data_IF_912226313544
#
_entry.id   IF_912226313544
#
_cell.length_a   1.000
_cell.length_b   1.000
_cell.length_c   1.000
_cell.angle_alpha   90.00
_cell.angle_beta   90.00
_cell.angle_gamma   90.00
#
_symmetry.space_group_name_H-M   'P 1'
#
loop_
_entity.id
_entity.type
_entity.pdbx_description
1 polymer ?
#
# COMPACT_ATOMS: atom_id res chain seq x y z
N UNK A 1 6.53 12.71 13.99
CA UNK A 1 5.56 12.44 13.19
C UNK A 1 4.33 11.78 13.25
N UNK A 2 2.81 12.00 12.94
CA UNK A 2 2.01 11.47 13.02
C UNK A 2 1.48 11.33 11.62
N UNK A 3 0.94 10.43 11.54
CA UNK A 3 0.55 9.60 9.98
C UNK A 3 -0.37 10.38 9.15
N UNK A 4 -1.20 11.77 9.73
CA UNK A 4 -1.54 12.37 8.94
C UNK A 4 -0.82 13.64 8.37
N UNK A 5 -0.14 14.33 9.00
CA UNK A 5 1.23 14.80 8.91
C UNK A 5 1.84 14.63 7.66
N UNK A 6 2.11 13.21 7.70
CA UNK A 6 3.12 12.79 6.65
C UNK A 6 2.48 12.67 5.27
N UNK A 7 0.89 11.80 5.15
CA UNK A 7 0.37 11.83 4.37
C UNK A 7 0.14 13.41 3.90
N UNK A 8 -0.14 14.26 4.53
CA UNK A 8 -0.20 15.54 3.66
C UNK A 8 1.02 15.34 2.70
N UNK A 9 2.18 15.93 3.79
CA UNK A 9 3.56 15.83 2.77
C UNK A 9 3.67 15.19 1.33
N UNK A 10 3.17 14.28 1.88
CA UNK A 10 3.21 13.57 0.37
C UNK A 10 2.19 13.18 -0.81
N UNK A 11 0.98 14.52 -0.56
CA UNK A 11 0.30 14.84 -1.18
C UNK A 11 0.31 15.66 -1.87
N UNK A 12 1.43 16.78 -1.11
CA UNK A 12 2.38 18.16 -1.45
C UNK A 12 3.37 17.64 -2.47
N UNK A 13 4.37 16.79 -2.30
CA UNK A 13 4.99 16.35 -3.08
C UNK A 13 4.62 15.79 -4.08
N UNK A 14 3.99 15.04 -4.02
CA UNK A 14 3.98 14.10 -5.04
C UNK A 14 2.38 14.24 -5.63
N UNK A 15 1.91 14.73 -6.66
CA UNK A 15 0.95 15.47 -7.47
C UNK A 15 0.53 14.55 -8.14
N UNK A 16 0.66 13.16 -8.31
CA UNK A 16 0.16 11.63 -8.92
C UNK A 16 -0.25 11.04 -8.25
N UNK A 17 -0.20 10.91 -7.19
CA UNK A 17 -0.77 9.96 -6.08
C UNK A 17 -1.94 10.69 -5.62
N UNK A 18 -2.85 9.98 -6.31
CA UNK A 18 -4.46 10.16 -6.23
C UNK A 18 -5.10 9.73 -4.83
N UNK A 19 -4.49 8.72 -4.62
CA UNK A 19 -4.73 7.94 -2.95
C UNK A 19 -3.62 7.56 -2.36
N UNK A 20 -3.32 7.77 -1.38
CA UNK A 20 -2.43 6.99 -0.16
C UNK A 20 -3.06 6.45 0.94
N UNK A 21 -2.78 5.18 1.91
CA UNK A 21 -3.54 4.48 2.53
C UNK A 21 -1.97 4.38 3.65
N UNK A 22 -2.76 4.22 4.78
CA UNK A 22 -1.27 3.60 5.83
C UNK A 22 -2.31 2.65 6.82
N UNK A 23 -1.94 1.41 6.42
CA UNK A 23 -2.56 0.29 7.26
C UNK A 23 -1.62 -0.35 8.49
N UNK A 24 -2.50 -1.56 9.36
CA UNK A 24 -1.11 -2.45 9.95
C UNK A 24 -1.51 -3.59 9.23
N UNK A 25 -0.57 -4.63 9.79
CA UNK A 25 -0.74 -5.82 9.18
C UNK A 25 -1.88 -6.71 8.97
N UNK A 26 -3.19 -6.40 10.11
CA UNK A 26 -4.27 -7.00 9.68
C UNK A 26 -5.62 -6.23 8.87
N UNK A 27 -4.50 -5.14 8.37
CA UNK A 27 -5.96 -4.22 7.61
C UNK A 27 -6.53 -3.13 7.94
N UNK A 28 -6.13 -2.96 9.18
CA UNK A 28 -6.93 -1.97 9.58
C UNK A 28 -5.99 -0.43 9.42
N UNK A 29 -7.21 0.57 8.80
CA UNK A 29 -6.53 1.75 8.62
C UNK A 29 -6.54 2.68 9.56
N UNK A 30 -5.04 3.22 9.53
CA UNK A 30 -4.52 3.99 10.01
C UNK A 30 -4.73 5.77 9.76
N UNK A 31 -4.88 5.61 8.47
CA UNK A 31 -5.03 7.14 7.80
C UNK A 31 -5.12 7.09 6.38
N UNK A 32 -5.41 8.03 5.56
CA UNK A 32 -6.10 8.03 4.37
C UNK A 32 -5.85 9.55 3.84
N UNK A 33 -5.35 9.78 2.46
CA UNK A 33 -5.66 10.93 2.05
C UNK A 33 -6.24 10.89 0.09
N UNK A 34 -7.34 11.71 -0.50
CA UNK A 34 -7.82 11.78 -1.72
C UNK A 34 -9.14 10.69 -1.60
N UNK A 35 -9.05 9.96 -0.38
CA UNK A 35 -10.28 8.80 -0.91
C UNK A 35 -11.61 8.81 0.91
N UNK A 36 -12.56 8.38 0.91
CA UNK A 36 -12.98 8.01 2.18
C UNK A 36 -12.79 6.53 2.20
N UNK A 37 -13.95 6.57 3.92
CA UNK A 37 -13.41 5.46 4.76
C UNK A 37 -13.52 3.91 3.98
N UNK A 38 -14.68 3.84 3.42
CA UNK A 38 -14.81 2.65 2.46
C UNK A 38 -14.15 2.84 1.55
N UNK A 39 -13.80 3.47 0.53
CA UNK A 39 -12.64 3.05 -0.31
C UNK A 39 -11.19 2.61 0.15
N UNK A 40 -11.13 3.56 1.41
CA UNK A 40 -9.59 3.05 2.20
C UNK A 40 -9.33 2.07 2.56
N UNK A 41 -10.26 1.64 3.51
CA UNK A 41 -10.57 -0.13 3.73
C UNK A 41 -10.55 -1.05 1.90
N UNK A 42 -11.10 -0.89 1.61
CA UNK A 42 -10.97 -1.71 0.15
C UNK A 42 -9.51 -1.66 -0.77
N UNK A 43 -8.92 -0.78 -0.25
CA UNK A 43 -7.31 -0.40 -0.93
C UNK A 43 -7.00 -1.48 0.22
N UNK A 44 -6.88 -1.00 1.19
CA UNK A 44 -5.70 -1.70 2.61
C UNK A 44 -6.22 -3.50 2.18
N UNK A 45 -7.49 -3.68 1.85
CA UNK A 45 -7.51 -5.14 2.10
C UNK A 45 -6.81 -5.66 0.75
N UNK A 46 -7.09 -5.26 -0.81
CA UNK A 46 -6.58 -5.66 -1.91
C UNK A 46 -5.13 -5.61 -1.95
N UNK A 47 -4.63 -4.27 -1.09
CA UNK A 47 -2.69 -4.82 -1.13
C UNK A 47 -2.47 -5.92 -0.13
N UNK A 48 -2.96 -5.93 0.63
CA UNK A 48 -2.72 -7.29 1.40
C UNK A 48 -3.10 -8.70 1.15
N UNK A 49 -4.16 -8.55 0.47
CA UNK A 49 -4.34 -10.07 -0.95
C UNK A 49 -3.18 -9.39 -1.34
N UNK A 50 -2.78 -8.41 -2.05
CA UNK A 50 -1.65 -9.00 -3.43
C UNK A 50 -0.39 -8.86 -2.83
N UNK A 51 0.31 -8.27 -1.61
CA UNK A 51 1.15 -9.14 -0.67
C UNK A 51 0.96 -10.58 -0.27
N UNK A 52 -0.04 -10.82 0.19
CA UNK A 52 -0.11 -12.66 0.47
C UNK A 52 -0.16 -13.37 -1.14
N UNK A 53 -1.05 -12.70 -2.12
CA UNK A 53 -0.02 -13.68 -2.96
C UNK A 53 1.33 -13.18 -3.90
N UNK A 54 2.18 -12.32 -3.56
CA UNK A 54 2.99 -11.84 -3.97
C UNK A 54 4.29 -13.25 -3.21
N UNK A 55 4.09 -12.85 -1.87
CA UNK A 55 4.88 -13.99 -1.21
C UNK A 55 4.78 -15.69 -1.53
N UNK A 56 3.53 -15.88 -2.62
CA UNK A 56 3.32 -17.47 -2.61
C UNK A 56 4.19 -17.58 -3.75
N UNK A 57 4.36 -16.38 -4.82
CA UNK A 57 4.68 -16.51 -6.10
C UNK A 57 6.36 -16.97 -6.27
N UNK A 58 6.97 -16.32 -5.29
CA UNK A 58 8.52 -16.19 -4.85
C UNK A 58 8.86 -17.67 -5.18
N UNK A 59 9.71 -17.72 -6.36
CA UNK A 59 10.77 -18.56 -7.18
C UNK A 59 11.84 -18.92 -6.18
N UNK A 60 11.80 -19.97 -5.48
CA UNK A 60 12.71 -20.77 -4.38
C UNK A 60 12.66 -20.83 -2.99
N UNK A 61 13.29 -21.94 -2.83
CA UNK A 61 13.93 -22.01 -1.57
C UNK A 61 14.76 -21.33 -1.08
N UNK A 62 14.66 -20.03 -1.13
CA UNK A 62 15.24 -19.43 -0.22
C UNK A 62 15.41 -18.21 1.32
N UNK A 63 15.22 -18.90 2.18
CA UNK A 63 15.09 -18.04 3.30
C UNK A 63 16.22 -16.53 3.30
N UNK A 64 15.62 -15.95 3.51
CA UNK A 64 16.66 -14.71 3.74
C UNK A 64 15.72 -13.11 3.51
N UNK A 65 15.05 -13.24 2.14
CA UNK A 65 14.78 -12.21 1.77
C UNK A 65 13.21 -11.81 1.82
N UNK A 66 12.59 -10.68 2.85
CA UNK A 66 11.36 -10.16 2.97
C UNK A 66 10.95 -9.62 1.74
N UNK A 67 9.29 -9.94 1.42
CA UNK A 67 9.29 -8.84 0.54
C UNK A 67 9.00 -7.30 1.18
N UNK A 68 9.78 -6.35 0.25
CA UNK A 68 9.76 -5.23 1.02
C UNK A 68 8.67 -3.83 0.14
N UNK A 69 8.53 -4.47 -1.40
CA UNK A 69 7.21 -3.61 -2.21
C UNK A 69 7.07 -4.56 -3.29
N UNK A 70 5.94 -3.96 -3.60
CA UNK A 70 4.84 -4.23 -4.95
C UNK A 70 4.61 -2.93 -5.95
N UNK A 71 5.12 -3.28 -7.02
CA UNK A 71 4.75 -2.23 -7.81
C UNK A 71 3.80 -2.88 -8.94
N UNK A 72 2.98 -2.65 -9.74
CA UNK A 72 1.36 -3.15 -10.42
C UNK A 72 0.88 -1.94 -11.25
N UNK A 73 1.43 -2.31 -12.65
CA UNK A 73 0.55 -1.16 -13.45
C UNK A 73 -0.71 -1.75 -14.09
N UNK A 74 -1.41 -0.83 -13.75
CA UNK A 74 -3.26 -1.05 -13.92
C UNK A 74 -3.34 -0.53 -15.72
N UNK A 75 -4.78 -0.66 -16.10
CA UNK A 75 -5.17 0.16 -16.87
C UNK A 75 -5.17 1.69 -16.43
N UNK A 76 -5.73 2.05 -15.58
CA UNK A 76 -6.51 2.84 -15.00
C UNK A 76 -5.53 3.86 -14.11
N UNK A 77 -4.30 3.29 -14.03
CA UNK A 77 -2.93 3.50 -13.21
C UNK A 77 -2.12 2.83 -12.40
N UNK A 78 -1.51 3.56 -11.56
CA UNK A 78 -0.27 2.09 -11.13
C UNK A 78 -0.61 1.93 -9.53
N UNK A 79 -0.44 0.66 -8.91
CA UNK A 79 -0.40 0.39 -7.59
C UNK A 79 0.62 0.35 -6.66
N UNK A 80 1.08 0.77 -5.89
CA UNK A 80 2.38 1.07 -5.11
C UNK A 80 2.35 0.21 -3.64
N UNK A 81 2.68 -0.83 -3.52
CA UNK A 81 2.61 -1.22 -1.74
C UNK A 81 4.68 -1.37 -1.35
N UNK A 82 4.16 -0.81 0.16
CA UNK A 82 5.50 -1.20 0.72
C UNK A 82 5.28 -1.52 1.97
N UNK A 83 6.01 -2.76 2.06
CA UNK A 83 6.04 -3.34 3.24
C UNK A 83 7.00 -3.11 3.97
N UNK A 84 7.16 -2.99 5.62
CA UNK A 84 8.23 -2.25 6.36
C UNK A 84 7.66 -2.89 7.98
#
# INVERSE_FOLDING_TARGET
>A
MDIASALADLSEISSQIETAVVFDAAGTVLGSTGTDEMRSNRLARAALDLVAAAEHVRPGEGRGRALTQIEGSLREGSVFVVTG
#
